data_IF_579644294491
#
_entry.id   IF_579644294491
#
_cell.length_a   1.000
_cell.length_b   1.000
_cell.length_c   1.000
_cell.angle_alpha   90.00
_cell.angle_beta   90.00
_cell.angle_gamma   90.00
#
_symmetry.space_group_name_H-M   'P 1'
#
loop_
_entity.id
_entity.type
_entity.pdbx_description
1 polymer ?
#
# COMPACT_ATOMS: atom_id res chain seq x y z
N UNK A 1 24.50 21.97 -10.66
CA UNK A 1 23.48 22.89 -10.05
C UNK A 1 23.62 22.37 -8.82
N UNK A 2 23.77 22.83 -8.01
CA UNK A 2 23.78 22.26 -6.33
C UNK A 2 22.60 22.53 -5.62
N UNK A 3 21.31 21.97 -5.34
CA UNK A 3 20.17 22.43 -4.54
C UNK A 3 20.31 22.22 -3.24
N UNK A 4 20.28 23.65 -2.22
CA UNK A 4 20.71 24.15 -1.43
C UNK A 4 19.54 23.10 -0.54
N UNK A 5 19.53 22.76 1.00
CA UNK A 5 18.90 21.78 1.38
C UNK A 5 17.96 22.72 1.98
N UNK A 6 17.39 23.66 2.11
CA UNK A 6 16.01 24.83 2.26
C UNK A 6 15.58 24.04 1.37
N UNK A 7 15.75 24.17 0.27
CA UNK A 7 14.70 24.37 -1.23
C UNK A 7 14.44 22.87 -1.78
N UNK A 8 15.52 21.71 -0.81
CA UNK A 8 15.10 20.57 -1.02
C UNK A 8 13.69 20.00 -0.15
N UNK A 9 13.99 20.73 1.34
CA UNK A 9 12.75 20.96 2.18
C UNK A 9 11.70 21.22 1.63
N UNK A 10 11.77 22.70 1.00
CA UNK A 10 10.54 22.88 0.26
C UNK A 10 9.87 22.29 -0.58
N UNK A 11 11.07 21.24 -1.60
CA UNK A 11 10.56 20.01 -2.27
C UNK A 11 9.62 18.95 -1.76
N UNK A 12 10.18 18.15 -0.51
CA UNK A 12 9.63 17.48 0.41
C UNK A 12 8.44 17.80 0.66
N UNK A 13 8.57 19.21 1.19
CA UNK A 13 6.66 20.04 1.83
C UNK A 13 5.84 19.85 0.73
N UNK A 14 6.15 20.32 -0.31
CA UNK A 14 5.34 20.40 -1.15
C UNK A 14 4.60 18.93 -2.36
N UNK A 15 3.71 18.63 -1.18
CA UNK A 15 2.64 18.08 -1.84
C UNK A 15 2.36 17.01 -2.04
N UNK A 16 2.23 15.63 -0.59
CA UNK A 16 1.16 15.17 -1.27
C UNK A 16 -0.21 15.60 -1.50
N UNK A 17 -0.46 15.92 -2.59
CA UNK A 17 -1.49 16.07 -3.00
C UNK A 17 -2.49 14.42 -2.82
N UNK A 18 -2.79 14.02 -1.79
CA UNK A 18 -4.11 13.05 -1.61
C UNK A 18 -4.70 13.70 -2.82
N UNK A 19 -4.78 13.28 -4.00
CA UNK A 19 -5.72 13.67 -4.77
C UNK A 19 -6.96 12.87 -3.95
N UNK A 20 -8.03 14.00 -4.44
CA UNK A 20 -9.61 13.10 -3.77
C UNK A 20 -10.41 11.74 -4.62
N UNK A 21 -9.25 12.13 -5.89
CA UNK A 21 -8.91 10.91 -6.88
C UNK A 21 -8.29 9.34 -5.83
N UNK A 22 -7.65 9.64 -5.67
CA UNK A 22 -6.65 8.65 -4.59
C UNK A 22 -7.62 8.43 -3.22
N UNK A 23 -8.28 9.23 -2.71
CA UNK A 23 -9.36 9.10 -1.44
C UNK A 23 -10.55 8.22 -1.98
N UNK A 24 -10.63 8.88 -3.20
CA UNK A 24 -12.21 7.99 -4.04
C UNK A 24 -11.62 6.32 -3.65
N UNK A 25 -10.53 6.04 -5.14
CA UNK A 25 -9.93 4.78 -4.84
C UNK A 25 -9.76 4.54 -3.34
N UNK A 26 -9.38 4.95 -2.19
CA UNK A 26 -8.67 3.66 -0.66
C UNK A 26 -10.45 4.08 -0.61
N UNK A 27 -11.50 4.86 -0.51
CA UNK A 27 -13.12 4.35 -0.07
C UNK A 27 -13.66 3.76 -1.06
N UNK A 28 -13.21 3.18 -2.49
CA UNK A 28 -13.61 2.12 -2.87
C UNK A 28 -12.85 0.90 -3.40
N UNK A 29 -11.67 0.83 -2.25
CA UNK A 29 -11.01 -0.98 -2.28
C UNK A 29 -12.27 -2.32 -2.36
N UNK A 30 -12.19 -2.11 -3.64
CA UNK A 30 -12.98 -3.52 -3.63
C UNK A 30 -12.08 -4.40 -2.42
N UNK A 31 -13.23 -5.66 -1.53
CA UNK A 31 -13.05 -6.18 -0.23
C UNK A 31 -11.99 -7.23 -0.72
N UNK A 32 -11.68 -7.62 -1.94
CA UNK A 32 -10.22 -8.33 -2.57
C UNK A 32 -8.69 -7.75 -2.28
N UNK A 33 -9.07 -6.36 -2.25
CA UNK A 33 -8.14 -5.63 -2.67
C UNK A 33 -7.56 -5.04 -1.10
N UNK A 34 -8.54 -4.98 -0.13
CA UNK A 34 -8.53 -4.28 1.15
C UNK A 34 -7.98 -6.10 2.05
N UNK A 35 -8.29 -7.40 1.74
CA UNK A 35 -7.34 -8.67 1.96
C UNK A 35 -6.14 -8.78 1.35
N UNK A 36 -5.94 -8.51 0.13
CA UNK A 36 -4.46 -8.59 0.05
C UNK A 36 -3.70 -7.39 0.48
N UNK A 37 -3.96 -5.87 0.89
CA UNK A 37 -3.09 -5.63 1.18
C UNK A 37 -2.97 -6.22 3.13
N UNK A 38 -3.67 -6.50 3.77
CA UNK A 38 -4.04 -6.90 4.77
C UNK A 38 -3.01 -8.19 5.17
N UNK A 39 -3.05 -9.42 3.94
CA UNK A 39 -2.06 -10.06 3.66
C UNK A 39 -0.43 -9.75 3.82
N UNK A 40 -0.27 -8.50 2.73
CA UNK A 40 0.43 -8.39 2.47
C UNK A 40 1.82 -7.64 3.51
N UNK A 41 0.51 -6.91 4.41
CA UNK A 41 1.07 -6.61 5.62
C UNK A 41 1.17 -7.53 6.67
N UNK A 42 1.12 -8.97 6.71
CA UNK A 42 1.53 -9.54 7.31
C UNK A 42 2.27 -10.61 6.64
N UNK A 43 3.57 -10.33 7.28
CA UNK A 43 4.95 -11.20 6.78
C UNK A 43 4.63 -12.85 6.43
N UNK A 44 4.21 -13.24 7.36
CA UNK A 44 4.18 -15.21 7.09
C UNK A 44 3.05 -15.27 5.92
N UNK A 45 1.35 -14.59 5.76
CA UNK A 45 0.86 -14.42 4.54
C UNK A 45 1.53 -13.87 3.31
N UNK A 46 2.32 -13.15 3.43
CA UNK A 46 2.92 -12.51 2.02
C UNK A 46 3.62 -13.62 1.56
N UNK A 47 5.18 -14.09 2.05
CA UNK A 47 5.68 -15.12 1.87
C UNK A 47 5.35 -16.67 0.99
N UNK A 48 3.24 -16.75 2.30
CA UNK A 48 3.11 -17.90 1.59
C UNK A 48 2.22 -17.76 0.30
N UNK A 49 1.78 -16.37 0.34
CA UNK A 49 0.81 -15.81 -0.52
C UNK A 49 1.98 -16.09 -2.16
N UNK A 50 2.98 -16.09 -2.21
CA UNK A 50 4.62 -16.15 -3.43
C UNK A 50 4.52 -17.48 -3.55
N UNK A 51 3.97 -18.88 -2.74
CA UNK A 51 3.74 -20.21 -3.46
C UNK A 51 2.70 -20.41 -3.55
N UNK A 52 1.84 -20.74 -2.42
CA UNK A 52 0.09 -21.07 -2.98
C UNK A 52 -1.08 -20.17 -3.67
N UNK A 53 -0.52 -18.66 -3.65
CA UNK A 53 -1.22 -17.70 -4.44
C UNK A 53 -2.10 -17.03 -3.29
N UNK A 54 -2.50 -16.08 -3.18
CA UNK A 54 -3.06 -15.05 -2.20
C UNK A 54 -4.51 -15.48 -1.27
N UNK A 55 -5.37 -16.42 -2.10
CA UNK A 55 -6.92 -16.46 -1.75
C UNK A 55 -6.14 -17.90 -0.74
N UNK A 56 -5.23 -18.69 -1.08
CA UNK A 56 -4.79 -19.93 -0.38
C UNK A 56 -4.45 -19.70 1.01
N UNK A 57 -3.35 -18.70 0.67
CA UNK A 57 -2.29 -18.19 1.85
C UNK A 57 -3.36 -17.08 2.86
N UNK A 58 -4.57 -16.52 2.15
CA UNK A 58 -5.05 -15.78 3.04
C UNK A 58 -5.96 -16.69 3.90
N UNK A 59 -6.64 -17.78 3.66
CA UNK A 59 -7.66 -18.37 3.66
C UNK A 59 -6.85 -19.00 5.02
N UNK A 60 -5.39 -19.73 5.27
CA UNK A 60 -4.96 -20.26 5.69
C UNK A 60 -4.57 -19.27 7.08
N UNK A 61 -4.51 -18.22 7.35
CA UNK A 61 -4.08 -17.03 8.27
C UNK A 61 -5.31 -16.55 9.00
N UNK A 62 -6.57 -16.01 8.09
CA UNK A 62 -7.34 -15.23 8.36
C UNK A 62 -8.86 -15.70 7.78
N UNK A 63 -8.86 -16.84 7.47
CA UNK A 63 -10.35 -17.80 6.63
C UNK A 63 -10.41 -18.91 7.97
#
# INVERSE_FOLDING_TARGET
IKIKKEVANAFVKRQKRSSLYERYFEYYKNPMEQMHEHCENYPPCDYLSDQIGFSLAYNHFFG
#
